data_IF_995929701409
#
_entry.id   IF_995929701409
#
_cell.length_a   1.000
_cell.length_b   1.000
_cell.length_c   1.000
_cell.angle_alpha   90.00
_cell.angle_beta   90.00
_cell.angle_gamma   90.00
#
_symmetry.space_group_name_H-M   'P 1'
#
loop_
_entity.id
_entity.type
_entity.pdbx_description
1 polymer ?
#
# COMPACT_ATOMS: atom_id res chain seq x y z
N UNK A 1 -12.18 24.77 27.80
CA UNK A 1 -11.24 24.00 27.27
C UNK A 1 -11.52 23.73 25.42
N UNK A 2 -12.79 23.50 25.29
CA UNK A 2 -13.41 22.90 23.94
C UNK A 2 -12.96 24.25 23.54
N UNK A 3 -13.45 25.56 23.31
CA UNK A 3 -13.49 26.76 22.81
C UNK A 3 -11.83 27.14 22.61
N UNK A 4 -10.81 26.86 23.00
CA UNK A 4 -9.58 27.30 23.16
C UNK A 4 -8.83 25.79 22.27
N UNK A 5 -8.99 24.68 22.36
CA UNK A 5 -9.25 23.97 21.07
C UNK A 5 -9.51 24.04 20.04
N UNK A 6 -10.67 24.86 20.19
CA UNK A 6 -11.22 25.17 18.69
C UNK A 6 -10.74 26.13 18.11
N UNK A 7 -10.16 27.17 18.73
CA UNK A 7 -9.55 28.47 18.38
C UNK A 7 -8.66 27.96 17.82
N UNK A 8 -7.46 27.26 18.50
CA UNK A 8 -6.01 26.75 18.29
C UNK A 8 -6.30 25.92 16.48
N UNK A 9 -6.99 25.24 16.67
CA UNK A 9 -7.03 24.58 15.70
C UNK A 9 -7.58 25.05 14.12
N UNK A 10 -8.73 25.82 14.60
CA UNK A 10 -8.77 26.60 13.49
C UNK A 10 -7.95 27.95 13.17
N UNK A 11 -7.28 28.48 13.98
CA UNK A 11 -6.31 29.77 13.90
C UNK A 11 -4.58 29.54 13.54
N UNK A 12 -4.29 27.73 14.03
CA UNK A 12 -2.91 27.23 13.50
C UNK A 12 -2.89 25.83 12.94
N UNK A 13 -3.95 25.17 12.95
CA UNK A 13 -4.07 24.14 12.26
C UNK A 13 -3.48 22.84 13.61
N UNK A 14 -3.25 23.32 14.60
CA UNK A 14 -3.03 22.97 15.81
C UNK A 14 -4.03 22.19 16.54
N UNK A 15 -3.69 20.65 16.89
CA UNK A 15 -4.43 19.75 17.78
C UNK A 15 -3.47 19.72 19.12
N UNK A 16 -4.38 20.57 20.26
CA UNK A 16 -3.76 20.81 21.65
C UNK A 16 -5.05 20.24 22.65
N UNK A 17 -4.36 18.85 22.94
CA UNK A 17 -4.99 18.25 23.84
C UNK A 17 -4.74 17.68 24.82
N UNK A 18 -5.14 17.16 26.42
CA UNK A 18 -4.80 17.14 27.38
C UNK A 18 -3.80 15.31 27.42
N UNK A 19 -2.37 15.22 27.46
CA UNK A 19 -2.04 14.18 27.41
C UNK A 19 -2.69 12.97 28.80
N UNK A 20 -3.29 12.62 28.15
CA UNK A 20 -4.20 11.35 29.20
C UNK A 20 -4.43 9.91 28.36
N UNK A 21 -4.99 8.74 29.29
CA UNK A 21 -4.91 7.25 28.61
C UNK A 21 -6.14 7.05 27.77
N UNK A 22 -6.97 8.16 27.96
CA UNK A 22 -8.44 8.29 27.13
C UNK A 22 -8.01 9.24 25.53
N UNK A 23 -6.71 9.84 25.58
CA UNK A 23 -6.40 10.42 24.48
C UNK A 23 -5.92 9.31 23.23
N UNK A 24 -5.84 9.29 21.98
CA UNK A 24 -5.14 8.59 20.97
C UNK A 24 -3.77 8.45 20.85
N UNK A 25 -3.13 10.02 20.92
CA UNK A 25 -1.87 10.55 20.99
C UNK A 25 -1.01 9.88 21.82
N UNK A 26 -0.32 8.87 21.65
CA UNK A 26 0.47 8.38 22.77
C UNK A 26 1.80 8.88 23.47
N UNK A 27 1.97 9.01 24.90
CA UNK A 27 3.31 9.81 25.16
C UNK A 27 4.39 9.48 24.75
N UNK A 28 5.76 9.79 23.99
CA UNK A 28 6.63 9.59 23.69
C UNK A 28 7.71 8.86 24.60
N UNK A 29 7.76 9.45 25.99
CA UNK A 29 8.22 8.72 26.96
C UNK A 29 7.58 7.09 27.46
N UNK A 30 6.77 6.81 26.70
CA UNK A 30 6.13 4.95 27.21
C UNK A 30 7.36 4.27 26.22
N UNK A 31 7.79 4.96 25.39
CA UNK A 31 8.08 4.09 23.95
C UNK A 31 10.00 4.02 24.45
N UNK A 32 10.31 4.64 25.59
CA UNK A 32 11.95 4.29 26.06
C UNK A 32 12.26 3.05 26.22
N UNK A 33 12.89 2.56 26.05
CA UNK A 33 13.80 1.39 26.00
C UNK A 33 12.86 0.30 24.71
N UNK A 34 12.19 0.64 24.11
CA UNK A 34 10.72 -0.34 22.82
C UNK A 34 12.28 -0.43 22.21
N UNK A 35 12.32 -2.04 21.84
CA UNK A 35 13.41 -2.74 20.37
C UNK A 35 12.15 -2.03 19.38
N UNK A 36 12.27 -1.52 18.55
CA UNK A 36 11.55 -0.86 17.13
C UNK A 36 11.91 -1.53 15.70
N UNK A 37 13.14 -2.64 16.37
CA UNK A 37 13.21 -3.89 15.46
C UNK A 37 13.07 -4.94 16.06
N UNK A 38 12.42 -5.17 16.58
CA UNK A 38 11.58 -6.55 17.02
C UNK A 38 10.27 -6.87 16.16
N UNK A 39 10.35 -8.48 15.57
CA UNK A 39 9.18 -9.14 15.60
C UNK A 39 8.26 -8.73 16.28
N UNK A 40 7.54 -8.74 16.18
CA UNK A 40 5.73 -8.80 17.15
C UNK A 40 5.10 -10.09 16.98
N UNK A 41 4.94 -10.68 18.16
CA UNK A 41 4.39 -12.07 18.08
C UNK A 41 2.72 -11.89 17.03
N UNK A 42 2.36 -11.85 15.74
CA UNK A 42 1.30 -11.74 15.17
C UNK A 42 0.60 -13.19 15.27
N UNK A 43 -0.12 -13.82 16.56
CA UNK A 43 -0.58 -15.12 17.18
C UNK A 43 -2.03 -14.94 16.29
N UNK A 44 -2.65 -14.12 15.68
CA UNK A 44 -3.56 -14.80 14.84
C UNK A 44 -3.32 -14.63 13.40
N UNK A 45 -2.42 -13.96 12.41
CA UNK A 45 -1.81 -13.69 11.23
C UNK A 45 -1.32 -15.10 10.84
N UNK A 46 -1.35 -15.68 9.39
CA UNK A 46 -0.71 -16.92 8.92
C UNK A 46 -0.18 -15.58 7.94
N UNK A 47 1.13 -15.67 7.75
CA UNK A 47 1.70 -14.70 6.53
C UNK A 47 2.26 -15.75 5.20
N UNK A 48 1.41 -17.36 5.37
CA UNK A 48 1.98 -17.89 4.19
C UNK A 48 2.85 -17.55 3.63
N UNK A 49 4.21 -17.66 4.42
CA UNK A 49 5.69 -17.39 3.61
C UNK A 49 5.78 -18.21 1.80
N UNK A 50 5.57 -19.52 2.78
CA UNK A 50 6.04 -20.55 1.35
C UNK A 50 5.18 -20.33 0.36
N UNK A 51 3.67 -19.83 0.47
CA UNK A 51 3.11 -19.52 -0.77
C UNK A 51 3.15 -18.21 -1.22
N UNK A 52 4.14 -16.93 -0.62
CA UNK A 52 4.49 -15.91 -0.99
C UNK A 52 5.75 -15.89 -1.75
N UNK A 53 6.52 -17.12 -1.34
CA UNK A 53 8.12 -17.75 -2.22
C UNK A 53 7.47 -17.98 -3.86
N UNK A 54 6.36 -19.46 -3.67
CA UNK A 54 5.72 -19.76 -5.31
C UNK A 54 5.15 -18.65 -5.79
N UNK A 55 4.48 -17.60 -5.24
CA UNK A 55 3.62 -16.51 -6.33
C UNK A 55 4.46 -15.56 -6.45
N UNK A 56 5.62 -15.46 -5.77
CA UNK A 56 7.08 -14.95 -6.12
C UNK A 56 7.48 -15.42 -7.62
N UNK A 57 8.03 -16.52 -7.81
CA UNK A 57 8.19 -17.46 -9.07
C UNK A 57 6.94 -17.42 -9.82
N UNK A 58 5.88 -17.11 -9.74
CA UNK A 58 4.42 -17.93 -10.69
C UNK A 58 4.30 -16.64 -10.74
N UNK A 59 3.96 -15.54 -9.99
CA UNK A 59 2.79 -14.68 -10.44
C UNK A 59 3.58 -13.07 -10.85
N UNK A 60 4.72 -13.01 -10.01
CA UNK A 60 5.70 -11.67 -10.07
C UNK A 60 7.02 -11.64 -11.23
N UNK A 61 7.71 -12.30 -10.47
CA UNK A 61 8.87 -13.02 -12.01
C UNK A 61 9.31 -13.18 -13.20
N UNK A 62 7.88 -13.57 -13.79
CA UNK A 62 7.59 -13.48 -15.54
C UNK A 62 7.59 -11.95 -15.78
N UNK A 63 7.01 -11.31 -14.76
CA UNK A 63 6.95 -9.88 -15.66
C UNK A 63 8.33 -9.02 -15.42
N UNK A 64 9.07 -9.34 -14.65
CA UNK A 64 10.50 -8.86 -14.29
C UNK A 64 11.21 -7.97 -15.96
N UNK A 65 11.23 -8.87 -16.71
CA UNK A 65 11.54 -7.96 -18.09
C UNK A 65 10.80 -7.15 -18.55
N UNK A 66 9.51 -6.80 -17.87
CA UNK A 66 8.82 -5.04 -18.14
C UNK A 66 9.30 -4.29 -17.00
N UNK A 67 10.01 -4.90 -16.02
CA UNK A 67 10.58 -3.49 -15.01
C UNK A 67 11.51 -2.38 -15.25
N UNK A 68 11.48 -1.93 -16.75
CA UNK A 68 11.81 -1.28 -17.23
C UNK A 68 12.08 0.47 -17.22
N UNK A 69 11.88 0.94 -15.81
CA UNK A 69 11.18 1.91 -15.15
C UNK A 69 12.81 2.62 -15.17
N UNK A 70 12.49 4.26 -15.54
CA UNK A 70 13.96 5.04 -14.93
C UNK A 70 14.21 4.84 -13.46
N UNK A 71 15.85 4.92 -12.82
CA UNK A 71 15.39 4.73 -11.67
C UNK A 71 15.19 6.41 -10.98
N UNK A 72 15.51 7.44 -11.74
CA UNK A 72 15.66 9.09 -11.41
C UNK A 72 14.23 8.99 -12.49
N UNK A 73 13.76 10.40 -12.04
CA UNK A 73 13.04 11.04 -12.89
C UNK A 73 14.04 11.91 -14.12
N UNK A 74 13.05 11.94 -14.92
CA UNK A 74 13.85 12.42 -16.42
C UNK A 74 13.20 13.49 -17.19
N UNK A 75 12.29 13.89 -16.23
CA UNK A 75 11.97 15.10 -16.59
C UNK A 75 10.06 15.40 -17.11
N UNK A 76 9.44 14.18 -17.67
CA UNK A 76 8.36 13.57 -17.78
C UNK A 76 7.30 13.46 -16.17
N UNK A 77 6.32 14.33 -16.02
CA UNK A 77 5.93 13.89 -14.68
C UNK A 77 4.80 12.87 -14.57
N UNK A 78 4.99 12.73 -15.81
CA UNK A 78 3.81 11.35 -16.27
C UNK A 78 4.02 9.99 -16.02
N UNK A 79 5.24 9.74 -15.72
CA UNK A 79 6.20 8.61 -16.00
C UNK A 79 6.97 7.90 -14.79
N UNK A 80 6.31 7.29 -14.14
CA UNK A 80 6.75 6.09 -12.90
C UNK A 80 8.23 6.23 -13.33
N UNK A 81 8.90 6.39 -11.86
CA UNK A 81 10.39 5.90 -12.00
C UNK A 81 10.78 5.58 -10.20
N UNK A 82 11.62 5.00 -9.98
CA UNK A 82 12.05 4.08 -8.88
C UNK A 82 12.52 4.97 -7.82
N UNK A 83 12.73 6.00 -7.80
CA UNK A 83 13.88 6.74 -6.52
C UNK A 83 12.37 7.76 -6.63
N UNK A 84 11.36 7.52 -6.53
CA UNK A 84 10.36 8.53 -6.06
C UNK A 84 10.16 9.29 -4.84
N UNK A 85 10.34 8.28 -3.85
CA UNK A 85 10.29 8.87 -2.40
C UNK A 85 9.35 8.40 -1.79
N UNK A 86 8.09 7.66 -2.42
CA UNK A 86 6.44 6.80 -1.90
C UNK A 86 6.61 5.77 -2.24
N UNK A 87 6.45 4.85 -3.39
CA UNK A 87 6.41 3.91 -4.29
C UNK A 87 7.16 3.19 -4.84
N UNK A 88 8.48 2.26 -4.20
CA UNK A 88 9.40 1.90 -4.66
C UNK A 88 9.55 0.62 -4.76
N UNK A 89 10.82 -0.16 -5.19
CA UNK A 89 11.62 -1.12 -4.85
C UNK A 89 11.07 -1.78 -2.98
N UNK A 90 10.36 -3.00 -3.25
CA UNK A 90 9.96 -4.32 -3.62
C UNK A 90 8.17 -3.89 -3.98
N UNK A 91 7.75 -3.06 -3.44
CA UNK A 91 6.38 -2.69 -3.74
C UNK A 91 6.61 -2.58 -4.65
N UNK A 92 6.69 -1.45 -5.88
CA UNK A 92 6.70 -1.13 -7.13
C UNK A 92 6.34 -2.46 -8.20
N UNK A 93 7.42 -3.24 -8.09
CA UNK A 93 7.58 -4.51 -8.99
C UNK A 93 6.71 -5.63 -8.71
N UNK A 94 6.32 -5.39 -7.36
CA UNK A 94 5.15 -6.49 -7.36
C UNK A 94 3.71 -5.81 -7.65
N UNK A 95 3.48 -4.71 -7.16
CA UNK A 95 2.17 -4.05 -7.57
C UNK A 95 2.02 -4.25 -9.22
N UNK A 96 3.07 -3.68 -10.15
CA UNK A 96 2.82 -4.21 -11.55
C UNK A 96 2.51 -5.23 -12.10
N UNK A 97 3.49 -5.91 -11.41
CA UNK A 97 3.26 -8.01 -11.79
C UNK A 97 1.61 -8.00 -11.32
N UNK A 98 1.09 -7.51 -10.89
CA UNK A 98 -0.14 -8.05 -10.23
C UNK A 98 -0.88 -7.59 -10.66
N UNK A 99 -0.67 -6.38 -11.14
CA UNK A 99 -2.04 -6.07 -12.29
C UNK A 99 -1.89 -6.70 -13.77
N UNK A 100 -0.48 -6.81 -13.99
CA UNK A 100 0.10 -7.38 -15.14
C UNK A 100 -0.29 -8.89 -15.39
N UNK A 101 -0.45 -9.83 -13.75
CA UNK A 101 -0.99 -11.53 -13.89
C UNK A 101 -2.47 -10.97 -13.99
N UNK A 102 -2.97 -10.63 -13.38
CA UNK A 102 -4.58 -10.23 -12.89
C UNK A 102 -5.05 -9.75 -13.96
N UNK A 103 -4.79 -9.27 -15.52
CA UNK A 103 -5.16 -8.06 -16.04
C UNK A 103 -6.81 -7.35 -15.15
N UNK A 104 -6.67 -6.97 -14.51
CA UNK A 104 -7.97 -6.39 -14.07
C UNK A 104 -8.88 -5.85 -15.07
N UNK A 105 -10.06 -6.05 -15.07
CA UNK A 105 -11.00 -5.04 -15.45
C UNK A 105 -11.04 -3.85 -14.95
N UNK A 106 -10.75 -3.16 -13.90
CA UNK A 106 -10.84 -2.49 -13.42
C UNK A 106 -9.47 -2.29 -11.99
N UNK A 107 -9.55 -1.06 -11.55
CA UNK A 107 -8.55 -0.93 -10.55
C UNK A 107 -9.27 0.20 -9.93
N UNK A 108 -9.92 0.27 -8.61
CA UNK A 108 -9.99 1.95 -7.41
C UNK A 108 -8.74 1.96 -6.79
N UNK A 109 -8.16 3.02 -7.22
CA UNK A 109 -6.72 3.27 -6.22
C UNK A 109 -7.76 4.76 -5.19
N UNK A 110 -7.24 3.95 -3.84
CA UNK A 110 -8.03 5.37 -3.05
C UNK A 110 -6.22 5.81 -2.40
N UNK A 111 -5.82 7.27 -2.38
CA UNK A 111 -4.88 7.85 -2.25
C UNK A 111 -4.10 7.78 -3.15
N UNK A 112 -3.80 8.93 -4.47
CA UNK A 112 -3.20 8.57 -5.59
C UNK A 112 -2.04 9.65 -5.64
N UNK A 113 -1.14 9.09 -6.45
CA UNK A 113 0.50 9.44 -6.23
C UNK A 113 1.66 9.05 -7.38
N UNK A 114 2.51 8.93 -7.06
CA UNK A 114 3.26 7.69 -7.89
C UNK A 114 2.77 6.51 -8.29
N UNK A 115 2.04 5.45 -7.51
CA UNK A 115 1.75 4.39 -7.34
C UNK A 115 0.79 4.71 -8.66
N UNK A 116 -0.39 5.72 -9.63
CA UNK A 116 -1.26 6.04 -10.26
C UNK A 116 -0.22 6.19 -11.23
N UNK A 117 1.05 6.71 -11.59
CA UNK A 117 1.83 6.42 -12.31
C UNK A 117 1.98 4.68 -13.20
N UNK A 118 2.45 4.03 -12.11
CA UNK A 118 2.74 2.83 -12.10
C UNK A 118 1.65 1.97 -12.62
N UNK A 119 0.16 2.05 -11.91
CA UNK A 119 -0.60 1.52 -12.08
C UNK A 119 -1.06 1.43 -13.35
N UNK A 120 -1.11 2.72 -13.63
CA UNK A 120 -2.03 3.08 -15.20
C UNK A 120 -0.81 2.80 -15.98
N UNK A 121 0.55 3.09 -16.13
CA UNK A 121 1.87 1.74 -17.07
C UNK A 121 1.01 0.53 -17.52
N UNK A 122 1.11 -0.29 -16.08
CA UNK A 122 0.63 -1.49 -16.08
C UNK A 122 -0.76 -1.97 -16.88
N UNK A 123 -1.65 -0.82 -16.60
CA UNK A 123 -2.89 -1.01 -17.34
C UNK A 123 -3.03 -0.84 -18.83
N UNK A 124 -2.29 0.42 -18.95
CA UNK A 124 -1.83 0.19 -20.50
C UNK A 124 -1.23 -0.73 -21.28
N UNK A 125 -0.34 -1.13 -20.63
CA UNK A 125 0.20 -2.39 -21.39
C UNK A 125 -0.71 -3.63 -21.27
N UNK A 126 -1.80 -3.80 -20.47
CA UNK A 126 -2.45 -4.99 -20.37
C UNK A 126 -3.45 -4.87 -22.14
N UNK A 127 -3.96 -3.36 -22.04
CA UNK A 127 -4.50 -2.51 -23.13
C UNK A 127 -4.06 -3.02 -24.38
N UNK A 128 -2.78 -2.44 -24.40
CA UNK A 128 -2.30 -2.87 -25.55
C UNK A 128 -2.36 -4.31 -25.79
N UNK A 129 -2.32 -5.19 -25.04
CA UNK A 129 -2.36 -6.89 -25.41
C UNK A 129 -3.88 -7.64 -25.20
N UNK A 130 -4.91 -6.14 -25.61
CA UNK A 130 -6.58 -6.65 -25.90
C UNK A 130 -7.29 -6.84 -23.82
N UNK A 131 -6.59 -6.30 -23.61
CA UNK A 131 -7.31 -6.13 -21.99
C UNK A 131 -7.41 -5.01 -21.57
N UNK A 132 -8.21 -4.06 -21.50
CA UNK A 132 -8.51 -2.62 -20.81
C UNK A 132 -8.91 -2.73 -19.96
N UNK A 133 -8.44 -2.07 -19.09
CA UNK A 133 -8.85 -1.45 -17.44
C UNK A 133 -9.43 -0.21 -17.15
N UNK A 134 -10.35 0.27 -16.70
CA UNK A 134 -10.58 1.22 -15.63
C UNK A 134 -10.08 1.60 -14.74
N UNK A 135 -9.08 2.40 -14.86
CA UNK A 135 -8.13 3.19 -13.51
C UNK A 135 -9.06 4.12 -13.03
N UNK A 136 -9.68 3.90 -11.73
CA UNK A 136 -10.14 4.98 -11.26
C UNK A 136 -9.72 5.47 -9.65
N UNK A 137 -9.19 6.88 -9.60
CA UNK A 137 -7.80 6.91 -8.24
C UNK A 137 -9.46 8.16 -7.56
N UNK A 138 -9.41 8.04 -6.47
CA UNK A 138 -10.17 8.58 -5.57
C UNK A 138 -9.23 9.37 -4.42
N UNK A 139 -9.06 10.92 -4.36
CA UNK A 139 -7.91 11.67 -3.70
C UNK A 139 -8.61 13.20 -3.39
N UNK A 140 -8.25 13.27 -2.17
CA UNK A 140 -8.97 14.73 -1.77
C UNK A 140 -8.05 16.17 -2.06
N UNK A 141 -6.59 15.55 -2.17
CA UNK A 141 -5.80 16.62 -2.57
C UNK A 141 -5.14 16.40 -3.80
N UNK A 142 -5.14 15.91 -4.76
CA UNK A 142 -4.51 15.79 -6.00
C UNK A 142 -3.17 16.60 -6.26
N UNK A 143 -2.12 15.90 -6.28
CA UNK A 143 -1.34 16.50 -7.27
C UNK A 143 -1.52 17.29 -8.85
N UNK A 144 -0.71 18.36 -9.15
CA UNK A 144 -1.23 18.76 -9.96
C UNK A 144 -1.24 17.85 -11.43
N UNK A 145 0.07 17.25 -11.55
CA UNK A 145 0.19 16.23 -12.37
C UNK A 145 -1.00 15.17 -12.53
N UNK A 146 -1.82 14.81 -11.64
CA UNK A 146 -2.58 14.05 -11.64
C UNK A 146 -4.30 14.61 -12.19
N UNK A 147 -4.37 16.00 -12.02
CA UNK A 147 -5.43 17.09 -12.48
C UNK A 147 -5.04 17.09 -13.90
N UNK A 148 -3.38 17.27 -14.14
CA UNK A 148 -3.10 17.68 -16.46
C UNK A 148 -3.76 16.41 -16.53
N UNK A 149 -4.45 15.44 -16.14
CA UNK A 149 -4.09 13.81 -16.49
C UNK A 149 -3.02 13.16 -17.04
N UNK A 150 -3.07 11.83 -16.55
CA UNK A 150 -2.45 10.67 -16.58
C UNK A 150 -2.84 9.61 -17.55
N UNK A 151 -2.20 9.43 -18.57
CA UNK A 151 -2.50 8.41 -19.69
C UNK A 151 -2.72 7.25 -18.90
N UNK A 152 -3.66 6.65 -19.16
CA UNK A 152 -4.27 4.90 -18.56
C UNK A 152 -5.08 5.43 -17.55
N UNK A 153 -5.38 6.50 -16.68
CA UNK A 153 -5.76 7.12 -15.55
C UNK A 153 -7.59 7.21 -16.55
N UNK A 154 -8.17 6.55 -16.08
CA UNK A 154 -9.63 6.91 -16.49
C UNK A 154 -10.70 8.09 -15.68
N UNK A 155 -10.40 7.97 -14.70
CA UNK A 155 -11.11 8.99 -13.96
C UNK A 155 -10.56 9.48 -12.74
N UNK A 156 -10.25 10.60 -12.16
CA UNK A 156 -10.18 11.31 -10.84
C UNK A 156 -11.50 11.40 -10.24
N UNK A 157 -11.58 10.98 -8.93
CA UNK A 157 -12.95 11.49 -8.36
C UNK A 157 -12.30 12.47 -6.93
N UNK A 158 -12.11 13.57 -7.17
CA UNK A 158 -11.21 14.85 -5.94
C UNK A 158 -12.31 14.40 -5.11
N UNK A 159 -11.82 14.01 -4.13
CA UNK A 159 -12.90 14.51 -2.34
C UNK A 159 -12.31 12.65 -1.90
N UNK A 160 -12.85 13.06 -0.47
CA UNK A 160 -12.42 11.70 0.33
C UNK A 160 -13.35 10.49 0.17
N UNK A 161 -12.46 9.47 0.32
CA UNK A 161 -13.44 8.25 -0.29
C UNK A 161 -14.72 7.91 0.77
N UNK A 162 -14.68 8.48 1.62
CA UNK A 162 -16.13 8.12 2.37
C UNK A 162 -17.26 8.87 1.80
N UNK A 163 -16.84 9.57 0.81
CA UNK A 163 -17.98 10.28 -0.09
C UNK A 163 -18.25 9.79 -1.21
N UNK A 164 -17.48 8.89 -1.82
CA UNK A 164 -16.93 7.75 -2.89
C UNK A 164 -18.59 7.03 -2.93
N UNK A 165 -19.81 6.88 -3.26
CA UNK A 165 -20.85 5.85 -3.25
C UNK A 165 -20.07 4.25 -3.30
N UNK A 166 -20.82 3.42 -2.37
CA UNK A 166 -20.13 2.38 -2.02
C UNK A 166 -20.76 1.29 -3.13
N UNK A 167 -21.46 1.85 -3.98
CA UNK A 167 -21.61 0.83 -5.29
C UNK A 167 -20.40 1.05 -6.42
N UNK A 168 -19.58 1.58 -6.35
CA UNK A 168 -18.33 1.76 -7.08
C UNK A 168 -17.45 0.42 -6.59
N UNK A 169 -17.79 -0.03 -5.44
CA UNK A 169 -16.69 -0.78 -4.58
C UNK A 169 -17.48 -2.26 -5.35
N UNK A 170 -18.85 -2.14 -5.68
CA UNK A 170 -19.55 -3.59 -5.29
C UNK A 170 -19.02 -3.86 -6.82
N UNK A 171 -18.97 -2.90 -7.91
CA UNK A 171 -18.90 -3.42 -8.62
C UNK A 171 -17.58 -3.92 -9.12
N UNK A 172 -16.43 -3.85 -8.26
CA UNK A 172 -15.27 -4.79 -8.35
C UNK A 172 -15.47 -6.25 -8.35
N UNK A 173 -14.91 -7.26 -9.17
CA UNK A 173 -15.00 -8.19 -9.38
C UNK A 173 -13.53 -9.43 -9.72
N UNK A 174 -13.99 -10.68 -9.33
CA UNK A 174 -12.53 -11.25 -8.99
C UNK A 174 -11.58 -10.73 -10.79
N UNK A 175 -10.12 -10.97 -9.61
CA UNK A 175 -9.42 -9.81 -10.37
C UNK A 175 -9.00 -8.69 -10.59
N UNK A 176 -9.89 -7.72 -9.99
CA UNK A 176 -10.24 -6.58 -10.15
C UNK A 176 -9.20 -5.58 -8.73
N UNK A 177 -9.01 -4.97 -8.85
CA UNK A 177 -7.95 -4.94 -7.44
C UNK A 177 -8.83 -3.26 -6.67
N UNK A 178 -8.31 -3.48 -5.49
CA UNK A 178 -8.52 -2.28 -4.62
C UNK A 178 -7.12 -1.77 -4.07
N UNK A 179 -6.75 -0.84 -4.69
CA UNK A 179 -5.60 0.23 -4.05
C UNK A 179 -5.46 0.91 -3.08
N UNK A 180 -4.75 0.86 -1.60
CA UNK A 180 -5.16 1.39 -0.75
C UNK A 180 -4.10 2.32 -0.31
N UNK A 181 -3.69 3.26 -0.44
CA UNK A 181 -2.60 4.25 0.31
C UNK A 181 -3.14 5.72 1.07
N UNK A 182 -3.83 5.39 1.83
CA UNK A 182 -4.61 6.38 2.48
C UNK A 182 -4.13 7.30 3.82
N UNK A 183 -4.79 7.79 4.55
CA UNK A 183 -4.20 8.63 5.41
C UNK A 183 -3.86 7.56 6.77
N UNK A 184 -3.59 6.15 7.12
CA UNK A 184 -3.39 5.27 7.86
C UNK A 184 -3.89 5.64 9.32
N UNK A 185 -4.91 6.34 9.51
CA UNK A 185 -5.00 6.40 10.91
C UNK A 185 -7.03 6.28 10.81
N UNK A 186 -7.18 5.69 12.13
CA UNK A 186 -8.01 4.55 12.56
C UNK A 186 -8.58 5.80 13.86
N UNK A 187 -9.38 6.66 13.00
CA UNK A 187 -10.50 7.43 13.87
C UNK A 187 -11.75 7.16 13.50
N UNK A 188 -12.29 8.53 14.49
CA UNK A 188 -14.19 8.55 13.80
C UNK A 188 -14.35 9.41 12.76
N UNK A 189 -14.72 8.71 11.92
CA UNK A 189 -15.30 8.90 10.70
C UNK A 189 -14.31 9.18 9.49
N UNK A 190 -12.71 8.16 9.76
CA UNK A 190 -11.42 8.15 8.90
C UNK A 190 -12.01 7.14 7.48
N UNK A 191 -11.05 7.05 6.48
CA UNK A 191 -11.20 7.01 5.54
C UNK A 191 -11.00 5.34 5.94
N UNK A 192 -9.99 5.06 6.76
CA UNK A 192 -9.37 3.59 7.08
C UNK A 192 -10.67 2.68 7.78
N UNK A 193 -11.74 3.50 8.16
CA UNK A 193 -12.77 3.01 9.33
C UNK A 193 -13.39 2.88 8.09
N UNK A 194 -13.89 3.64 7.42
CA UNK A 194 -14.97 3.65 6.14
C UNK A 194 -14.56 2.19 5.39
N UNK A 195 -13.23 1.50 4.92
CA UNK A 195 -12.88 1.13 4.16
C UNK A 195 -12.87 -0.35 4.76
N UNK A 196 -12.42 -0.35 6.18
CA UNK A 196 -12.30 -1.12 6.95
C UNK A 196 -13.68 -1.85 7.08
N UNK A 197 -14.57 -1.36 7.41
CA UNK A 197 -15.90 -1.53 7.91
C UNK A 197 -16.95 -1.33 7.00
N UNK A 198 -16.90 -0.86 6.01
CA UNK A 198 -17.89 -0.39 5.11
C UNK A 198 -17.84 -0.94 3.41
N UNK A 199 -16.49 -0.93 3.43
CA UNK A 199 -15.93 -1.45 1.65
C UNK A 199 -15.58 -2.68 1.70
N UNK A 200 -14.28 -2.87 2.40
CA UNK A 200 -13.82 -4.62 2.57
C UNK A 200 -15.26 -5.79 2.63
N UNK A 201 -16.20 -5.55 3.48
CA UNK A 201 -17.16 -6.39 3.63
C UNK A 201 -17.79 -6.60 2.28
N UNK A 202 -18.11 -5.93 1.44
CA UNK A 202 -18.91 -5.77 0.09
C UNK A 202 -18.06 -6.15 -0.76
N UNK A 203 -17.02 -6.31 -1.33
CA UNK A 203 -16.04 -6.97 -2.00
C UNK A 203 -16.63 -7.81 -2.35
N UNK A 204 -16.76 -8.62 -4.07
CA UNK A 204 -16.45 -9.86 -4.04
C UNK A 204 -15.91 -11.15 -3.90
N UNK A 205 -15.56 -12.25 -4.01
CA UNK A 205 -15.06 -13.35 -4.06
C UNK A 205 -13.94 -13.04 -5.18
N UNK A 206 -12.35 -12.85 -4.91
CA UNK A 206 -11.58 -12.98 -5.76
C UNK A 206 -11.37 -11.93 -6.14
N UNK A 207 -11.81 -10.46 -5.34
CA UNK A 207 -10.82 -9.17 -5.57
C UNK A 207 -9.76 -9.32 -4.89
N UNK A 208 -8.96 -8.81 -5.76
CA UNK A 208 -7.57 -8.24 -4.75
C UNK A 208 -7.35 -6.89 -4.25
N UNK A 209 -6.67 -6.35 -2.78
CA UNK A 209 -6.91 -5.61 -2.06
C UNK A 209 -5.12 -5.39 -1.52
N UNK A 210 -4.99 -3.70 -2.09
CA UNK A 210 -3.14 -3.99 -1.27
C UNK A 210 -3.51 -2.91 -0.35
N UNK A 211 -2.88 -2.79 0.54
CA UNK A 211 -2.24 -1.54 1.54
C UNK A 211 -0.66 -1.17 1.71
N UNK A 212 -0.99 0.04 1.90
CA UNK A 212 0.48 0.66 1.59
C UNK A 212 1.06 0.79 2.79
N UNK A 213 2.01 0.94 3.54
CA UNK A 213 2.35 1.46 4.94
C UNK A 213 2.39 0.38 6.00
N UNK A 214 2.28 -1.05 5.58
CA UNK A 214 2.10 -2.12 6.50
C UNK A 214 3.17 -2.63 6.83
N UNK A 215 3.79 -2.60 8.08
CA UNK A 215 4.82 -2.66 8.42
C UNK A 215 5.07 -4.46 9.31
N UNK A 216 3.95 -5.11 9.54
CA UNK A 216 3.78 -6.62 10.15
C UNK A 216 5.04 -7.43 9.70
N UNK A 217 5.38 -8.31 10.05
CA UNK A 217 5.78 -8.46 11.80
C UNK A 217 6.12 -7.42 12.82
N UNK A 218 6.66 -6.16 12.00
CA UNK A 218 7.40 -5.02 12.85
C UNK A 218 5.94 -4.03 13.37
N UNK A 219 6.65 -3.07 14.17
CA UNK A 219 5.84 -2.08 14.21
C UNK A 219 6.32 -1.04 13.37
N UNK A 220 5.36 0.29 13.32
CA UNK A 220 6.29 1.64 12.66
C UNK A 220 7.07 1.25 12.73
N UNK A 221 8.13 2.50 11.74
CA UNK A 221 9.17 2.85 12.08
C UNK A 221 9.53 3.86 13.02
N UNK A 222 10.57 3.40 13.70
CA UNK A 222 10.40 4.59 15.33
C UNK A 222 10.59 5.88 14.93
N UNK A 223 11.39 6.66 13.80
CA UNK A 223 11.72 7.40 13.06
C UNK A 223 10.18 8.34 12.50
N UNK A 224 9.08 7.47 12.30
CA UNK A 224 7.89 7.60 12.21
C UNK A 224 7.36 8.61 13.38
N UNK A 225 7.37 7.84 14.08
CA UNK A 225 6.49 7.86 15.30
C UNK A 225 6.96 8.88 16.62
N UNK A 226 8.21 8.75 16.40
CA UNK A 226 9.20 9.92 17.27
C UNK A 226 9.82 11.04 16.56
N UNK A 227 10.05 11.38 15.50
CA UNK A 227 10.50 12.28 14.90
C UNK A 227 9.32 13.14 13.62
N UNK A 228 8.52 12.05 13.67
CA UNK A 228 7.57 12.57 12.27
C UNK A 228 6.21 12.63 12.74
N UNK A 229 6.29 12.25 14.02
CA UNK A 229 4.99 12.19 14.54
C UNK A 229 3.72 11.09 14.23
N UNK A 230 3.77 10.62 12.91
CA UNK A 230 3.09 9.96 12.72
C UNK A 230 2.43 8.74 13.43
N UNK A 231 1.01 9.07 14.03
CA UNK A 231 0.78 8.20 15.18
C UNK A 231 -0.35 7.04 14.19
N UNK A 232 0.27 6.75 13.04
CA UNK A 232 -0.74 5.65 12.49
C UNK A 232 -0.86 4.22 13.46
N UNK A 233 -2.00 4.28 12.73
CA UNK A 233 -2.52 2.76 13.31
C UNK A 233 -3.70 1.62 12.35
N UNK A 234 -3.47 2.25 11.20
CA UNK A 234 -4.43 1.24 10.33
C UNK A 234 -3.60 -0.49 10.54
N UNK A 235 -2.54 -0.32 10.78
CA UNK A 235 -1.79 -2.04 10.45
C UNK A 235 -2.55 -2.75 11.70
N UNK A 236 -3.04 -1.70 12.40
CA UNK A 236 -3.17 -2.74 13.87
C UNK A 236 -4.52 -3.14 13.89
N UNK A 237 -5.41 -2.23 12.91
CA UNK A 237 -7.10 -2.70 12.38
C UNK A 237 -6.62 -3.70 11.31
N UNK A 238 -5.60 -3.91 10.55
CA UNK A 238 -5.37 -5.00 9.87
C UNK A 238 -5.49 -6.00 10.26
N UNK A 239 -4.28 -6.10 11.27
CA UNK A 239 -3.80 -7.54 12.24
C UNK A 239 -5.16 -7.71 13.12
N UNK A 240 -6.34 -6.81 13.14
CA UNK A 240 -7.43 -7.78 13.80
C UNK A 240 -8.57 -7.98 12.95
N UNK A 241 -8.50 -7.23 11.69
CA UNK A 241 -9.37 -7.74 10.80
C UNK A 241 -8.47 -9.58 10.06
N UNK A 242 -7.42 -9.45 10.17
CA UNK A 242 -6.93 -10.42 9.45
C UNK A 242 -7.22 -11.66 10.66
N UNK A 243 -6.51 -11.73 12.08
CA UNK A 243 -6.94 -11.95 12.75
C UNK A 243 -8.01 -13.35 12.80
N UNK A 244 -7.95 -14.58 12.59
CA UNK A 244 -9.16 -15.37 12.66
C UNK A 244 -9.98 -15.22 11.60
N UNK A 245 -9.44 -14.16 10.85
CA UNK A 245 -10.51 -14.03 9.47
C UNK A 245 -10.12 -15.27 8.31
N UNK A 246 -11.23 -16.33 8.45
CA UNK A 246 -11.14 -17.35 6.96
C UNK A 246 -11.65 -16.61 5.66
N UNK A 247 -12.11 -15.23 5.48
CA UNK A 247 -12.57 -15.02 4.00
C UNK A 247 -11.87 -14.08 3.56
N UNK A 248 -10.62 -13.62 4.09
CA UNK A 248 -9.29 -12.85 3.55
C UNK A 248 -8.12 -14.11 3.57
N UNK A 249 -6.98 -13.89 2.91
CA UNK A 249 -5.99 -14.31 2.94
C UNK A 249 -4.90 -13.20 2.58
N UNK A 250 -3.48 -13.32 3.16
CA UNK A 250 -2.36 -12.80 2.73
C UNK A 250 -2.47 -13.12 1.63
N UNK A 251 -1.46 -12.29 0.37
CA UNK A 251 -1.48 -12.88 -1.03
C UNK A 251 0.19 -12.64 -0.96
N UNK A 252 0.90 -11.49 -0.58
CA UNK A 252 2.13 -10.73 -0.17
C UNK A 252 2.15 -9.86 0.84
N UNK A 253 3.08 -9.88 1.53
CA UNK A 253 3.75 -9.10 2.57
C UNK A 253 4.86 -8.64 2.59
N UNK A 254 5.36 -7.63 1.74
CA UNK A 254 7.13 -7.14 1.70
C UNK A 254 7.79 -6.74 2.52
N UNK A 255 7.22 -6.65 3.74
CA UNK A 255 7.91 -6.08 5.41
C UNK A 255 7.79 -7.85 5.81
N UNK A 256 7.04 -8.53 5.71
CA UNK A 256 7.60 -10.27 6.39
C UNK A 256 8.09 -10.74 5.80
N UNK A 257 8.02 -10.47 3.75
CA UNK A 257 9.21 -11.40 3.21
C UNK A 257 10.65 -10.59 3.33
N UNK A 258 10.82 -9.52 3.74
CA UNK A 258 11.77 -8.90 4.06
C UNK A 258 12.70 -9.44 5.84
N UNK A 259 11.51 -9.95 6.54
CA UNK A 259 12.39 -10.42 8.06
C UNK A 259 12.45 -11.86 7.67
N UNK A 260 11.42 -12.90 6.85
CA UNK A 260 11.66 -14.35 6.94
C UNK A 260 12.50 -14.57 5.61
N UNK A 261 12.60 -13.97 4.72
CA UNK A 261 13.35 -14.61 2.56
C UNK A 261 13.59 -13.27 3.07
N UNK A 262 14.65 -12.63 3.51
CA UNK A 262 15.66 -11.78 2.86
C UNK A 262 16.30 -12.06 1.55
N UNK A 263 17.08 -13.30 1.68
CA UNK A 263 17.55 -14.36 0.51
C UNK A 263 16.90 -14.33 -0.83
N UNK A 264 15.43 -14.68 -0.98
CA UNK A 264 14.89 -14.27 -1.61
C UNK A 264 14.35 -13.00 -2.67
N UNK A 265 14.32 -12.20 -1.48
CA UNK A 265 14.14 -10.41 -1.87
C UNK A 265 15.44 -10.27 -2.93
N UNK A 266 16.74 -10.72 -2.42
CA UNK A 266 18.01 -10.41 -2.46
C UNK A 266 18.00 -11.36 -3.99
N UNK A 267 17.92 -12.08 -4.10
CA UNK A 267 17.68 -12.81 -5.80
C UNK A 267 16.63 -12.13 -6.85
N UNK A 268 15.62 -11.88 -6.58
CA UNK A 268 14.57 -11.75 -6.87
C UNK A 268 14.61 -9.92 -7.42
N UNK A 269 14.85 -9.11 -6.56
CA UNK A 269 14.97 -7.87 -6.86
C UNK A 269 16.45 -7.37 -6.76
N UNK A 270 16.83 -6.91 -7.89
CA UNK A 270 18.40 -6.47 -7.95
C UNK A 270 18.69 -4.94 -7.12
N UNK A 271 17.40 -4.33 -7.34
CA UNK A 271 17.26 -2.42 -6.83
C UNK A 271 16.67 -3.28 -4.84
N UNK A 272 16.65 -3.92 -4.57
CA UNK A 272 16.51 -4.07 -3.20
C UNK A 272 18.16 -4.51 -2.57
N UNK A 273 18.03 -4.28 -1.41
CA UNK A 273 19.60 -3.91 -0.45
C UNK A 273 19.90 -4.38 0.69
N UNK A 274 19.91 -5.70 0.96
CA UNK A 274 19.74 -6.39 2.24
C UNK A 274 20.29 -5.32 3.78
N UNK A 275 21.40 -4.71 3.47
CA UNK A 275 22.21 -3.74 4.36
C UNK A 275 21.73 -2.84 4.71
N UNK A 276 20.44 -2.23 4.07
CA UNK A 276 19.44 -1.73 3.98
C UNK A 276 18.28 -1.65 5.06
N UNK A 277 17.85 -3.01 4.86
CA UNK A 277 16.41 -3.84 5.49
C UNK A 277 17.17 -3.75 7.37
N UNK A 278 18.45 -4.23 7.06
CA UNK A 278 18.64 -4.22 8.33
C UNK A 278 19.18 -3.13 8.76
N UNK A 279 18.90 -1.87 8.73
CA UNK A 279 19.51 -0.63 9.31
C UNK A 279 18.39 -0.42 10.25
N UNK A 280 18.77 -0.07 11.32
CA UNK A 280 18.35 0.30 12.58
C UNK A 280 17.04 0.97 12.17
N UNK A 281 15.29 0.88 12.43
CA UNK A 281 14.18 1.77 12.12
C UNK A 281 14.78 3.57 12.56
N UNK A 282 15.50 3.62 14.05
CA UNK A 282 15.53 4.70 14.12
C UNK A 282 16.77 5.66 12.87
N UNK A 283 17.34 4.73 11.94
CA UNK A 283 18.43 5.52 10.97
C UNK A 283 17.44 5.48 9.92
N UNK A 284 16.64 4.64 9.88
CA UNK A 284 15.99 4.39 8.57
C UNK A 284 15.29 5.97 7.49
N UNK A 285 15.77 6.39 6.75
CA UNK A 285 14.79 7.72 6.21
C UNK A 285 13.44 7.26 5.98
N UNK A 286 12.94 8.66 6.08
CA UNK A 286 11.25 8.25 6.22
C UNK A 286 10.81 8.82 5.30
N UNK A 287 11.20 9.61 4.52
CA UNK A 287 11.21 9.70 2.70
C UNK A 287 12.60 9.58 2.45
N UNK A 288 12.39 8.73 1.23
CA UNK A 288 14.01 8.51 0.50
C UNK A 288 14.84 9.69 0.27
N UNK A 289 15.97 9.53 0.90
CA UNK A 289 16.67 10.84 0.13
C UNK A 289 16.69 11.18 -1.20
N UNK A 290 16.81 11.80 -1.66
CA UNK A 290 16.95 12.60 -3.42
C UNK A 290 18.49 11.96 -3.45
N UNK A 291 19.22 11.20 -2.87
CA UNK A 291 20.58 10.67 -3.19
C UNK A 291 20.15 9.21 -3.61
N UNK A 292 18.75 8.89 -3.73
CA UNK A 292 18.17 6.95 -4.23
C UNK A 292 18.69 6.15 -3.36
N UNK A 293 18.67 6.67 -1.75
CA UNK A 293 18.15 5.75 -0.96
C UNK A 293 16.77 5.22 -0.97
N UNK A 294 16.64 3.69 -0.71
CA UNK A 294 15.63 3.37 -0.39
C UNK A 294 14.48 3.45 0.42
N UNK A 295 12.74 2.93 -0.01
CA UNK A 295 12.05 3.37 0.68
C UNK A 295 12.00 1.81 1.36
N UNK A 296 11.44 1.73 2.64
CA UNK A 296 11.31 0.23 3.11
C UNK A 296 10.10 -0.56 2.74
N UNK A 297 10.42 -1.83 2.05
CA UNK A 297 9.27 -2.42 1.24
C UNK A 297 7.97 -2.65 2.22
N UNK A 298 6.88 -2.18 2.34
CA UNK A 298 5.87 -1.93 3.27
C UNK A 298 4.25 -2.39 2.80
N UNK A 299 3.99 -2.91 1.37
CA UNK A 299 3.10 -3.41 0.78
C UNK A 299 2.68 -4.26 1.93
N UNK A 300 0.87 -4.45 1.68
CA UNK A 300 0.63 -5.85 1.94
C UNK A 300 -0.77 -5.80 0.98
N UNK A 301 -0.67 -7.61 0.27
CA UNK A 301 -1.50 -7.63 -0.78
C UNK A 301 -2.69 -8.84 -0.41
N UNK A 302 -3.88 -8.95 0.15
CA UNK A 302 -4.83 -9.73 0.17
C UNK A 302 -5.88 -9.93 -0.78
N UNK A 303 -6.74 -10.70 -0.61
CA UNK A 303 -7.82 -11.43 -1.56
C UNK A 303 -8.90 -11.85 -0.49
N UNK A 304 -10.19 -11.55 -1.02
CA UNK A 304 -11.00 -12.26 -0.59
C UNK A 304 -11.87 -13.75 -1.22
N UNK A 305 -11.00 -15.28 -0.44
CA UNK A 305 -11.59 -15.89 -0.57
C UNK A 305 -11.11 -16.22 -2.30
N UNK A 306 -10.20 -15.72 -2.65
CA UNK A 306 -8.94 -16.34 -4.07
C UNK A 306 -8.45 -17.73 -4.25
N UNK A 307 -9.13 -18.19 -5.55
CA UNK A 307 -7.81 -18.74 -6.07
C UNK A 307 -7.89 -18.22 -7.70
N UNK A 308 -7.05 -17.75 -7.94
CA UNK A 308 -6.51 -17.34 -9.43
C UNK A 308 -7.34 -18.54 -10.63
N UNK A 309 -8.40 -18.37 -10.82
CA UNK A 309 -8.94 -18.71 -11.82
C UNK A 309 -6.97 -19.42 -13.23
N UNK A 310 -7.34 -20.96 -13.46
CA UNK A 310 -6.87 -21.11 -14.13
C UNK A 310 -7.47 -20.39 -15.67
N UNK A 311 -7.04 -19.23 -16.26
CA UNK A 311 -7.03 -19.15 -17.01
C UNK A 311 -6.06 -19.94 -18.08
N UNK A 312 -6.67 -21.01 -18.89
CA UNK A 312 -5.97 -21.82 -19.98
C UNK A 312 -5.34 -20.66 -21.12
N UNK A 313 -4.18 -20.50 -20.85
CA UNK A 313 -3.57 -19.76 -22.12
C UNK A 313 -3.87 -20.83 -23.00
N UNK A 314 -4.98 -20.81 -23.61
CA UNK A 314 -5.09 -21.13 -25.44
C UNK A 314 -4.17 -20.57 -26.20
N UNK A 315 -3.49 -21.39 -26.58
CA UNK A 315 -2.50 -21.30 -27.72
C UNK A 315 -3.18 -19.90 -29.13
N UNK A 316 -2.42 -19.12 -28.98
CA UNK A 316 -2.82 -18.58 -30.63
C UNK A 316 -2.76 -19.18 -31.68
N UNK A 317 -4.20 -19.55 -32.26
CA UNK A 317 -4.28 -20.02 -33.31
C UNK A 317 -3.54 -19.58 -34.80
#
# INVERSE_FOLDING_TARGET
>A
MSTLFQAVQDSFGLNVTPSHFYFPIPRLKSFNGKDWDACKPCGGLNFRIDDQVSRLHDDILPFAPEWNFPRNKNGDWHKFHFSNGYFECVDAEVAYSFVRRGKPRRIIEVGSGNSTLLLAAAARKNAEQGSPCDLISIEPHPAPFLQDGVPGLTQLIVGPVQKAPLELFRTLRANDILFIDSSHVVSIDSDVVYICLRVLPELAPGVLVHFHDIFAPLDYPEKFVRTNLCFWNEQYMLEAFLAFNSAFRILWASSAMQQFRPDVLREAFPAWDESFARMPSSLQPFVPSRDGKRVWPCSLWIARNFEFAERSLAPAA
#
